data_IF_025953571793
#
_entry.id   IF_025953571793
#
_cell.length_a   1.000
_cell.length_b   1.000
_cell.length_c   1.000
_cell.angle_alpha   90.00
_cell.angle_beta   90.00
_cell.angle_gamma   90.00
#
_symmetry.space_group_name_H-M   'P 1'
#
loop_
_entity.id
_entity.type
_entity.pdbx_description
1 polymer ?
#
# COMPACT_ATOMS: atom_id res chain seq x y z
N UNK A 1 -22.09 19.26 12.89
CA UNK A 1 -21.26 18.96 11.89
C UNK A 1 -19.92 18.51 13.30
N UNK A 2 -19.69 17.04 12.31
CA UNK A 2 -18.70 16.51 13.40
C UNK A 2 -17.09 16.55 12.11
N UNK A 3 -16.82 17.62 11.46
CA UNK A 3 -16.01 18.44 10.75
C UNK A 3 -15.11 19.79 10.77
N UNK A 4 -14.48 19.90 10.61
CA UNK A 4 -13.80 21.44 10.72
C UNK A 4 -13.99 21.63 8.77
N UNK A 5 -14.66 22.82 8.39
CA UNK A 5 -14.50 22.94 6.89
C UNK A 5 -13.26 24.09 6.16
N UNK A 6 -12.68 23.96 5.51
CA UNK A 6 -11.59 24.81 5.35
C UNK A 6 -12.32 24.63 3.42
N UNK A 7 -12.69 25.72 3.20
CA UNK A 7 -12.96 26.42 1.81
C UNK A 7 -11.74 26.79 1.00
N UNK A 8 -12.09 26.60 -0.15
CA UNK A 8 -10.93 26.67 -1.29
C UNK A 8 -11.97 26.61 -2.61
N UNK A 9 -10.96 27.39 -3.70
CA UNK A 9 -11.46 28.30 -4.86
C UNK A 9 -12.69 27.57 -5.16
N UNK A 10 -11.68 26.04 -5.95
CA UNK A 10 -12.53 24.38 -6.49
C UNK A 10 -13.09 23.63 -5.79
N UNK A 11 -12.30 23.06 -4.60
CA UNK A 11 -13.54 22.27 -3.77
C UNK A 11 -12.75 22.52 -2.27
N UNK A 12 -13.82 22.07 -1.10
CA UNK A 12 -14.44 22.59 -0.01
C UNK A 12 -13.59 21.07 0.19
N UNK A 13 -12.58 21.25 1.47
CA UNK A 13 -11.65 20.35 2.05
C UNK A 13 -12.15 19.85 3.40
N UNK A 14 -13.14 18.80 4.05
CA UNK A 14 -13.46 17.99 5.38
C UNK A 14 -12.33 17.89 6.55
N UNK A 15 -12.34 17.79 6.99
CA UNK A 15 -11.36 17.85 8.30
C UNK A 15 -11.89 17.20 9.32
N UNK A 16 -12.25 15.50 10.14
CA UNK A 16 -11.88 15.11 10.79
C UNK A 16 -11.20 15.30 11.88
N UNK A 17 -10.75 16.49 11.89
CA UNK A 17 -9.47 16.84 12.78
C UNK A 17 -9.85 17.08 14.08
N UNK A 18 -10.78 17.21 14.16
CA UNK A 18 -11.08 18.24 16.14
C UNK A 18 -10.54 17.68 17.09
N UNK A 19 -9.78 18.38 17.86
CA UNK A 19 -8.81 17.91 18.53
C UNK A 19 -7.38 17.28 18.55
N UNK A 20 -7.31 17.44 17.46
CA UNK A 20 -6.37 16.64 16.40
C UNK A 20 -5.35 18.00 15.78
N UNK A 21 -3.83 18.62 16.14
CA UNK A 21 -3.33 19.85 15.19
C UNK A 21 -2.93 18.97 13.82
N UNK A 22 -3.59 19.95 13.00
CA UNK A 22 -3.04 19.64 11.65
C UNK A 22 -1.58 20.51 11.34
N UNK A 23 -0.69 19.89 10.93
CA UNK A 23 0.59 20.92 10.54
C UNK A 23 0.11 21.89 9.63
N UNK A 24 1.11 23.06 9.40
CA UNK A 24 1.22 24.04 8.19
C UNK A 24 1.29 23.80 7.02
N UNK A 25 2.14 23.13 7.00
CA UNK A 25 2.79 22.00 5.64
C UNK A 25 2.13 21.00 5.39
N UNK A 26 1.00 20.30 6.01
CA UNK A 26 0.00 19.10 5.68
C UNK A 26 -1.25 20.25 5.20
N UNK A 27 -1.46 21.17 5.75
CA UNK A 27 -2.71 22.27 5.77
C UNK A 27 -2.60 22.90 4.31
N UNK A 28 -1.54 23.26 3.96
CA UNK A 28 -1.15 23.66 2.80
C UNK A 28 -1.06 22.97 1.57
N UNK A 29 -0.57 21.74 1.72
CA UNK A 29 -0.57 20.67 0.61
C UNK A 29 -2.25 20.47 0.30
N UNK A 30 -2.65 20.05 1.22
CA UNK A 30 -4.66 19.84 1.10
C UNK A 30 -4.92 21.04 0.27
N UNK A 31 -4.50 22.48 0.95
CA UNK A 31 -5.04 23.75 0.06
C UNK A 31 -4.94 23.55 -1.49
N UNK A 32 -3.60 23.05 -1.59
CA UNK A 32 -2.89 23.31 -3.14
C UNK A 32 -3.59 21.95 -3.90
N UNK A 33 -3.89 21.04 -3.43
CA UNK A 33 -4.57 19.68 -3.68
C UNK A 33 -6.05 19.99 -4.14
N UNK A 34 -7.20 21.00 -3.70
CA UNK A 34 -8.33 20.85 -3.57
C UNK A 34 -8.49 22.18 -4.53
N UNK A 35 -7.22 23.05 -5.05
CA UNK A 35 -7.79 23.91 -6.32
C UNK A 35 -7.51 23.31 -7.19
N UNK A 36 -7.07 21.74 -7.45
CA UNK A 36 -7.15 21.44 -9.00
C UNK A 36 -8.49 21.09 -9.08
N UNK A 37 -8.88 21.68 -10.48
CA UNK A 37 -9.49 21.59 -11.15
C UNK A 37 -11.00 20.26 -11.35
N UNK A 38 -10.43 19.00 -11.45
CA UNK A 38 -11.19 17.77 -11.31
C UNK A 38 -11.21 17.32 -10.31
N UNK A 39 -11.02 18.07 -8.73
CA UNK A 39 -11.52 17.27 -7.54
C UNK A 39 -12.97 17.30 -7.69
N UNK A 40 -13.14 15.95 -7.63
CA UNK A 40 -15.06 15.98 -7.01
C UNK A 40 -15.64 16.02 -5.96
N UNK A 41 -16.45 17.18 -5.43
CA UNK A 41 -17.46 17.15 -4.32
C UNK A 41 -16.52 17.78 -3.41
N UNK A 42 -15.36 17.32 -2.92
CA UNK A 42 -14.70 17.50 -1.71
C UNK A 42 -13.06 16.86 -1.19
N UNK A 43 -12.55 17.10 -0.86
CA UNK A 43 -11.50 16.07 -0.03
C UNK A 43 -11.90 15.98 1.42
N UNK A 44 -11.67 14.51 1.58
CA UNK A 44 -11.78 14.59 2.90
C UNK A 44 -10.82 13.97 3.76
N UNK A 45 -10.27 14.23 5.00
CA UNK A 45 -9.11 14.34 5.77
C UNK A 45 -9.42 13.66 7.25
N UNK A 46 -8.65 12.58 7.15
CA UNK A 46 -8.82 12.28 8.67
C UNK A 46 -7.70 12.76 9.51
N UNK A 47 -7.91 12.02 11.21
CA UNK A 47 -7.41 12.68 12.05
C UNK A 47 -5.74 12.47 11.97
N UNK A 48 -5.26 11.28 11.05
CA UNK A 48 -3.91 11.06 11.14
C UNK A 48 -3.30 12.04 9.81
N UNK A 49 -4.00 12.64 9.44
CA UNK A 49 -3.47 13.81 8.38
C UNK A 49 -1.73 14.01 8.56
N UNK A 50 -0.80 14.40 7.47
CA UNK A 50 0.48 14.55 8.09
C UNK A 50 0.94 15.49 6.66
N UNK A 51 1.87 15.18 6.78
CA UNK A 51 2.91 15.82 5.54
C UNK A 51 3.16 14.88 4.57
N UNK A 52 2.79 14.65 3.17
CA UNK A 52 2.92 13.50 2.54
C UNK A 52 3.84 13.59 1.30
N UNK A 53 4.56 13.04 0.65
CA UNK A 53 5.19 12.58 -0.60
C UNK A 53 4.37 13.13 -1.53
N UNK A 54 4.34 14.38 -1.90
CA UNK A 54 3.61 15.14 -3.19
C UNK A 54 2.10 15.14 -2.87
N UNK A 55 1.21 14.10 -2.06
CA UNK A 55 0.08 14.84 -1.47
C UNK A 55 0.05 14.38 0.24
N UNK A 56 -0.71 14.57 0.82
CA UNK A 56 -0.88 14.50 2.09
C UNK A 56 -1.51 12.80 2.53
N UNK A 57 -0.71 12.59 3.99
CA UNK A 57 -1.15 11.25 3.96
C UNK A 57 -2.30 11.26 4.67
N UNK A 58 -3.34 10.49 4.99
CA UNK A 58 -4.23 10.59 5.99
C UNK A 58 -5.50 11.16 5.14
N UNK A 59 -5.68 11.29 3.80
CA UNK A 59 -6.29 12.06 3.14
C UNK A 59 -7.52 10.94 1.50
N UNK A 60 -8.56 11.41 1.86
CA UNK A 60 -9.19 10.67 0.26
C UNK A 60 -9.59 11.92 -0.35
N UNK A 61 -9.02 12.08 -1.74
CA UNK A 61 -8.62 12.62 -2.74
C UNK A 61 -9.66 12.51 -4.09
N UNK A 62 -10.98 12.28 -3.89
CA UNK A 62 -11.89 12.15 -5.27
C UNK A 62 -11.16 12.73 -6.97
N UNK A 63 -11.30 12.07 -7.42
CA UNK A 63 -10.98 12.86 -8.95
C UNK A 63 -11.79 12.98 -10.12
N UNK A 64 -12.15 13.31 -10.66
CA UNK A 64 -12.93 13.16 -12.01
C UNK A 64 -11.97 13.25 -13.46
N UNK A 65 -11.89 12.09 -14.13
CA UNK A 65 -11.22 12.53 -15.61
C UNK A 65 -10.04 12.41 -15.24
N UNK A 66 -9.26 12.13 -14.29
CA UNK A 66 -8.05 12.64 -14.07
C UNK A 66 -7.40 11.93 -12.94
N UNK A 67 -5.88 11.45 -12.81
CA UNK A 67 -5.45 10.69 -12.36
C UNK A 67 -3.97 11.35 -11.30
N UNK A 68 -3.74 11.50 -10.56
CA UNK A 68 -2.11 12.42 -9.80
C UNK A 68 -1.89 11.34 -9.05
N UNK A 69 -0.65 10.35 -10.58
CA UNK A 69 0.23 9.41 -9.38
C UNK A 69 0.91 9.96 -7.82
N UNK A 70 1.22 11.18 -7.44
CA UNK A 70 2.17 11.24 -6.46
C UNK A 70 0.97 11.24 -4.97
N UNK A 71 -0.26 11.75 -5.47
CA UNK A 71 -1.66 11.31 -4.50
C UNK A 71 -1.58 9.43 -4.06
N UNK A 72 -1.62 8.22 -4.93
CA UNK A 72 -1.53 7.36 -4.84
C UNK A 72 -0.59 7.09 -4.02
N UNK A 73 0.61 7.45 -4.44
CA UNK A 73 2.47 7.31 -3.79
C UNK A 73 2.94 6.28 -4.04
N UNK A 74 4.06 6.45 -3.77
CA UNK A 74 5.31 5.23 -3.66
C UNK A 74 4.80 3.91 -3.58
N UNK A 75 4.38 3.63 -1.90
CA UNK A 75 3.87 2.21 -1.82
C UNK A 75 2.40 1.78 -1.93
N UNK A 76 2.36 1.63 -3.39
CA UNK A 76 1.26 0.82 -4.12
C UNK A 76 0.50 -0.01 -3.05
N UNK A 77 -0.33 0.36 -2.73
CA UNK A 77 -1.20 -1.37 -2.18
C UNK A 77 -0.61 -1.64 -0.57
N UNK A 78 0.10 -0.53 -0.24
CA UNK A 78 0.83 -0.79 1.44
C UNK A 78 -0.93 -0.97 2.38
N UNK A 79 -0.86 -1.92 2.89
CA UNK A 79 -2.13 -1.56 3.83
C UNK A 79 -1.93 -3.51 4.97
N UNK A 80 -3.19 -3.10 5.31
CA UNK A 80 -3.41 -4.13 7.03
C UNK A 80 -4.19 -5.36 6.16
N UNK A 81 -3.58 -6.27 6.72
CA UNK A 81 -4.63 -8.35 6.73
C UNK A 81 -4.42 -8.10 8.38
N UNK A 82 -5.61 -8.06 8.68
CA UNK A 82 -6.18 -8.85 10.07
C UNK A 82 -6.40 -10.15 10.13
N UNK A 83 -6.18 -11.42 10.87
CA UNK A 83 -6.50 -12.11 11.29
C UNK A 83 -6.95 -13.15 12.61
N UNK A 84 -8.30 -13.10 12.70
CA UNK A 84 -8.45 -13.52 13.83
C UNK A 84 -8.95 -15.20 14.20
N UNK A 85 -7.83 -15.72 14.84
CA UNK A 85 -7.80 -17.17 14.67
C UNK A 85 -9.11 -17.64 16.14
N UNK A 86 -8.74 -18.96 15.95
CA UNK A 86 -9.46 -19.66 17.33
C UNK A 86 -8.72 -19.74 18.64
N UNK A 87 -7.36 -19.24 18.25
CA UNK A 87 -6.59 -19.75 19.59
C UNK A 87 -6.78 -18.20 20.52
N UNK A 88 -6.77 -18.56 21.94
CA UNK A 88 -7.01 -17.94 23.26
C UNK A 88 -5.34 -17.33 23.49
N UNK A 89 -4.90 -16.47 24.73
CA UNK A 89 -4.19 -16.48 25.15
C UNK A 89 -3.20 -17.44 26.18
N UNK A 90 -4.16 -18.38 26.14
CA UNK A 90 -3.43 -19.96 27.27
C UNK A 90 -2.97 -20.44 25.91
N UNK A 91 -3.27 -20.68 24.82
CA UNK A 91 -3.35 -21.76 23.71
C UNK A 91 -1.76 -21.17 23.33
N UNK A 92 -1.20 -20.00 24.01
CA UNK A 92 0.47 -19.49 23.28
C UNK A 92 1.74 -19.96 24.34
N UNK A 93 2.33 -20.01 24.03
CA UNK A 93 3.31 -20.32 24.85
C UNK A 93 3.50 -19.33 25.47
N UNK A 94 4.06 -19.57 27.37
CA UNK A 94 4.37 -18.73 28.18
C UNK A 94 5.58 -17.62 27.48
N UNK A 95 6.21 -18.35 26.93
CA UNK A 95 7.67 -17.08 25.83
C UNK A 95 7.40 -17.16 24.28
N UNK A 96 7.19 -16.40 24.12
CA UNK A 96 6.49 -16.06 22.39
C UNK A 96 8.29 -16.02 21.83
N UNK A 97 9.70 -16.20 22.35
CA UNK A 97 10.97 -16.38 21.38
C UNK A 97 10.95 -17.34 20.14
N UNK A 98 10.53 -18.21 20.66
CA UNK A 98 10.62 -19.51 19.47
C UNK A 98 9.30 -19.27 18.48
N UNK A 99 8.49 -18.59 18.89
CA UNK A 99 7.19 -17.72 17.86
C UNK A 99 7.95 -16.78 17.27
N UNK A 100 8.17 -15.89 17.57
CA UNK A 100 9.11 -14.89 16.78
C UNK A 100 10.08 -15.60 15.97
N UNK A 101 11.00 -15.97 16.32
CA UNK A 101 12.05 -17.24 15.72
C UNK A 101 11.21 -17.88 14.33
N UNK A 102 10.30 -18.61 14.85
CA UNK A 102 9.43 -19.42 13.52
C UNK A 102 8.97 -18.07 12.65
N UNK A 103 8.37 -17.51 13.21
CA UNK A 103 7.77 -16.51 11.86
C UNK A 103 8.77 -15.72 10.99
N UNK A 104 10.09 -15.04 11.69
CA UNK A 104 11.22 -14.66 11.23
C UNK A 104 12.39 -15.43 9.88
N UNK A 105 12.13 -16.58 10.41
CA UNK A 105 11.96 -17.83 9.79
C UNK A 105 11.13 -18.00 8.17
N UNK A 106 10.12 -18.08 8.57
CA UNK A 106 9.23 -18.34 7.46
C UNK A 106 8.64 -16.73 6.59
N UNK A 107 8.72 -15.69 7.26
CA UNK A 107 9.31 -14.25 6.22
C UNK A 107 9.88 -14.25 6.42
N UNK A 108 10.95 -13.59 5.03
CA UNK A 108 11.78 -12.67 4.63
C UNK A 108 11.40 -11.09 5.27
N UNK A 109 12.65 -11.14 5.88
CA UNK A 109 12.89 -9.24 6.20
C UNK A 109 13.58 -8.51 6.19
N UNK A 110 14.00 -7.17 6.44
CA UNK A 110 14.87 -6.37 6.83
C UNK A 110 15.69 -6.12 5.17
N UNK A 111 16.82 -5.53 4.80
CA UNK A 111 17.35 -5.38 3.72
C UNK A 111 18.91 -5.42 3.81
N UNK A 112 19.57 -5.64 2.74
CA UNK A 112 20.60 -6.26 2.81
C UNK A 112 21.57 -4.67 2.24
N UNK A 113 22.81 -3.69 2.77
CA UNK A 113 23.33 -2.43 2.41
C UNK A 113 24.53 -2.85 1.91
N UNK A 114 24.25 -2.20 0.46
CA UNK A 114 25.50 -2.31 -0.42
C UNK A 114 25.20 -3.13 -1.62
N UNK A 115 25.53 -2.73 -2.90
CA UNK A 115 25.69 -3.04 -4.09
C UNK A 115 25.90 -4.93 -4.59
N UNK A 116 26.64 -5.32 -3.55
CA UNK A 116 27.43 -6.92 -3.92
C UNK A 116 26.93 -7.95 -2.81
N UNK A 117 25.74 -7.74 -2.36
CA UNK A 117 25.81 -8.70 -1.39
C UNK A 117 24.18 -9.55 -1.71
N UNK A 118 23.75 -10.51 -1.49
CA UNK A 118 22.47 -11.00 -1.53
C UNK A 118 21.48 -10.32 -0.51
N UNK A 119 20.69 -10.12 -1.08
CA UNK A 119 19.56 -9.07 -0.27
C UNK A 119 18.57 -10.26 0.87
N UNK A 120 19.07 -10.10 2.23
CA UNK A 120 18.68 -11.46 3.31
C UNK A 120 17.35 -10.87 3.60
N UNK A 121 16.56 -9.86 2.96
CA UNK A 121 14.95 -9.36 2.74
C UNK A 121 13.96 -10.12 1.78
N UNK A 122 15.00 -10.78 1.17
CA UNK A 122 14.61 -11.79 -0.33
C UNK A 122 14.54 -13.17 -0.08
N UNK A 123 13.71 -13.83 -1.13
CA UNK A 123 13.89 -15.13 -1.04
C UNK A 123 14.80 -15.50 -2.08
N UNK A 124 15.79 -16.69 -1.50
CA UNK A 124 16.76 -17.34 -2.65
C UNK A 124 15.90 -18.15 -3.88
N UNK A 125 15.18 -18.93 -2.91
CA UNK A 125 14.48 -19.98 -3.76
C UNK A 125 12.72 -20.08 -2.69
N UNK A 126 12.21 -19.36 -4.15
CA UNK A 126 10.69 -18.69 -3.43
C UNK A 126 10.07 -20.26 -3.33
N UNK A 127 9.26 -20.41 -2.28
CA UNK A 127 8.59 -21.37 -1.54
C UNK A 127 7.18 -21.54 -2.87
N UNK A 128 6.66 -22.91 -2.70
CA UNK A 128 5.71 -23.30 -3.69
C UNK A 128 4.21 -22.09 -3.71
N UNK A 129 3.92 -21.93 -2.38
CA UNK A 129 2.39 -20.76 -2.67
C UNK A 129 3.30 -19.67 -2.83
N UNK A 130 4.53 -18.89 -2.89
CA UNK A 130 4.91 -17.80 -3.56
C UNK A 130 4.72 -18.03 -5.30
N UNK A 131 5.33 -19.48 -5.32
CA UNK A 131 5.16 -19.35 -7.11
C UNK A 131 3.44 -19.51 -7.28
N UNK A 132 2.51 -19.95 -6.57
CA UNK A 132 1.89 -20.70 -7.26
C UNK A 132 1.21 -18.57 -7.32
N UNK A 133 1.58 -18.01 -6.40
CA UNK A 133 0.87 -16.50 -6.72
C UNK A 133 1.54 -15.26 -7.53
N UNK A 134 2.73 -16.08 -7.92
CA UNK A 134 3.24 -15.33 -9.27
C UNK A 134 3.10 -15.74 -10.31
N UNK A 135 2.66 -16.79 -10.04
CA UNK A 135 1.98 -17.46 -11.53
C UNK A 135 0.14 -16.31 -12.14
N UNK A 136 0.19 -15.66 -11.40
CA UNK A 136 -1.29 -15.05 -11.24
C UNK A 136 -0.58 -13.88 -11.54
N UNK A 137 0.62 -13.27 -11.45
CA UNK A 137 1.24 -11.96 -11.65
C UNK A 137 1.62 -11.62 -13.14
N UNK A 138 2.21 -12.98 -13.86
CA UNK A 138 2.74 -13.16 -14.54
C UNK A 138 2.76 -12.50 -15.85
N UNK A 139 1.18 -12.65 -16.44
CA UNK A 139 0.84 -12.09 -18.03
C UNK A 139 0.85 -10.53 -17.28
N UNK A 140 0.61 -9.89 -15.99
CA UNK A 140 0.43 -8.24 -16.09
C UNK A 140 2.14 -7.78 -15.76
N UNK A 141 2.59 -8.49 -15.17
CA UNK A 141 3.91 -8.41 -15.39
C UNK A 141 5.03 -8.49 -16.67
N UNK A 142 4.59 -9.58 -17.62
CA UNK A 142 5.11 -9.42 -19.32
C UNK A 142 5.05 -8.08 -19.55
N UNK A 143 3.00 -8.10 -19.42
CA UNK A 143 2.78 -6.69 -20.43
C UNK A 143 3.71 -5.11 -19.81
N UNK A 144 3.41 -5.24 -18.50
CA UNK A 144 4.81 -4.22 -17.68
C UNK A 144 5.86 -3.92 -18.31
N UNK A 145 6.47 -5.18 -17.98
CA UNK A 145 7.89 -4.98 -18.74
C UNK A 145 8.58 -5.10 -19.76
N UNK A 146 7.51 -5.41 -20.84
CA UNK A 146 7.35 -5.17 -22.00
C UNK A 146 7.36 -3.36 -22.59
N UNK A 147 6.37 -3.02 -21.86
CA UNK A 147 6.11 -2.39 -22.30
C UNK A 147 7.14 -1.01 -21.63
N UNK A 148 7.34 -1.09 -20.56
CA UNK A 148 8.76 -0.76 -19.80
C UNK A 148 10.19 -1.60 -18.93
N UNK A 149 10.66 -1.63 -20.26
CA UNK A 149 11.61 -3.06 -19.78
C UNK A 149 12.43 -2.37 -18.19
N UNK A 150 12.24 -1.23 -18.09
CA UNK A 150 13.18 -0.89 -16.38
C UNK A 150 12.71 -1.43 -15.68
N UNK A 151 11.50 -2.21 -15.36
CA UNK A 151 11.06 -2.87 -14.47
C UNK A 151 11.46 -4.35 -14.06
N UNK A 152 11.97 -4.76 -15.57
CA UNK A 152 12.60 -6.36 -15.05
C UNK A 152 14.25 -5.97 -14.14
N UNK A 153 14.71 -4.88 -14.05
CA UNK A 153 15.73 -4.78 -13.10
C UNK A 153 14.98 -4.44 -11.45
N UNK A 154 13.96 -4.82 -11.15
CA UNK A 154 13.49 -4.11 -9.58
C UNK A 154 12.94 -5.59 -9.07
N UNK A 155 13.29 -4.73 -7.54
CA UNK A 155 12.58 -6.40 -7.00
C UNK A 155 10.99 -6.95 -6.80
N UNK A 156 11.15 -8.05 -7.46
CA UNK A 156 9.84 -8.26 -8.13
C UNK A 156 9.57 -10.12 -7.30
N UNK A 157 9.90 -10.79 -8.33
CA UNK A 157 9.70 -12.18 -7.81
C UNK A 157 9.78 -12.68 -6.47
N UNK A 158 11.49 -12.92 -6.36
CA UNK A 158 12.06 -12.65 -4.83
C UNK A 158 11.21 -12.35 -3.68
N UNK A 159 11.15 -11.06 -4.25
CA UNK A 159 10.44 -10.27 -2.39
C UNK A 159 8.76 -10.08 -2.33
N UNK A 160 7.79 -11.42 -3.34
CA UNK A 160 6.80 -11.56 -3.28
C UNK A 160 7.16 -12.60 -2.29
N UNK A 161 5.92 -12.36 -1.42
CA UNK A 161 5.81 -12.96 0.38
C UNK A 161 7.06 -12.67 1.09
N UNK A 162 7.36 -11.04 1.42
CA UNK A 162 8.42 -10.96 2.07
C UNK A 162 7.92 -9.15 3.02
N UNK A 163 8.32 -9.60 4.01
CA UNK A 163 7.91 -8.34 5.23
C UNK A 163 8.33 -6.83 4.52
N UNK A 164 9.67 -6.91 3.83
CA UNK A 164 10.65 -5.47 3.78
C UNK A 164 11.01 -4.70 5.53
N UNK A 165 10.71 -3.49 4.77
CA UNK A 165 11.35 -2.27 5.76
C UNK A 165 10.71 -1.12 6.20
N UNK A 166 10.71 -0.24 7.24
CA UNK A 166 9.99 0.69 6.94
C UNK A 166 9.40 0.92 8.38
N UNK A 167 8.04 1.26 8.29
CA UNK A 167 6.33 0.41 8.79
C UNK A 167 5.88 -0.92 8.89
N UNK A 168 6.54 -1.92 8.08
CA UNK A 168 6.21 -2.86 8.11
C UNK A 168 6.11 -3.98 9.09
N UNK A 169 5.21 -4.82 9.73
CA UNK A 169 5.14 -5.25 11.04
C UNK A 169 4.18 -7.01 10.89
N UNK A 170 4.64 -7.71 11.32
CA UNK A 170 3.81 -8.77 11.75
C UNK A 170 3.79 -8.40 13.37
N UNK A 171 2.57 -8.91 13.62
CA UNK A 171 2.36 -8.52 15.14
C UNK A 171 1.05 -9.77 15.31
N UNK A 172 1.43 -10.69 16.85
CA UNK A 172 0.73 -11.51 17.60
C UNK A 172 -0.18 -10.58 18.09
N UNK A 173 -1.45 -10.73 18.60
CA UNK A 173 -1.97 -9.66 19.46
C UNK A 173 -3.48 -10.16 19.48
N UNK A 174 -3.84 -10.20 21.18
CA UNK A 174 -4.84 -10.24 22.09
C UNK A 174 -6.07 -9.44 21.87
N UNK A 175 -7.09 -10.01 21.41
CA UNK A 175 -8.36 -8.41 21.74
C UNK A 175 -8.82 -8.80 22.71
N UNK A 176 -9.92 -7.63 23.33
CA UNK A 176 -10.51 -7.46 24.75
C UNK A 176 -11.10 -9.19 25.32
N UNK A 177 -11.00 -9.88 24.71
CA UNK A 177 -11.72 -11.71 24.74
C UNK A 177 -10.69 -12.60 24.98
N UNK A 178 -9.11 -11.93 24.90
CA UNK A 178 -8.24 -12.61 24.89
C UNK A 178 -7.60 -13.79 23.63
N UNK A 179 -8.59 -13.27 22.64
CA UNK A 179 -8.89 -13.86 21.45
C UNK A 179 -7.30 -13.67 20.47
N UNK A 180 -6.69 -14.68 20.27
CA UNK A 180 -5.48 -14.14 19.35
C UNK A 180 -5.45 -13.84 17.80
N UNK A 181 -5.11 -12.95 17.66
CA UNK A 181 -5.03 -12.21 16.35
C UNK A 181 -4.03 -11.90 15.59
N UNK A 182 -3.17 -12.32 14.34
CA UNK A 182 -2.21 -12.13 13.19
C UNK A 182 -2.84 -10.45 12.70
N UNK A 183 -1.71 -9.61 12.59
CA UNK A 183 -1.59 -8.51 12.68
C UNK A 183 -1.24 -8.51 11.29
N UNK A 184 -0.71 -7.58 10.35
CA UNK A 184 0.21 -7.72 9.01
C UNK A 184 0.11 -6.30 8.33
N UNK A 185 1.25 -5.98 8.30
CA UNK A 185 1.65 -4.46 7.29
C UNK A 185 2.39 -4.91 6.10
N UNK A 186 2.15 -5.18 5.01
CA UNK A 186 3.09 -4.81 3.90
C UNK A 186 2.59 -4.12 2.83
N UNK A 187 3.61 -3.89 1.79
CA UNK A 187 2.59 -3.19 0.56
C UNK A 187 3.40 -4.20 -0.81
N UNK A 188 3.27 -3.32 -2.02
CA UNK A 188 3.63 -3.75 -3.19
C UNK A 188 5.29 -4.11 -3.37
N UNK A 189 6.20 -3.85 -2.16
CA UNK A 189 7.92 -3.75 -2.08
C UNK A 189 8.41 -2.78 -3.00
N UNK A 190 9.85 -3.26 -3.65
CA UNK A 190 10.06 -2.39 -4.46
C UNK A 190 9.85 -2.17 -5.67
N UNK A 191 9.13 -3.01 -6.37
CA UNK A 191 8.71 -3.04 -8.06
C UNK A 191 7.52 -1.65 -7.61
N UNK A 192 6.51 -1.98 -6.78
CA UNK A 192 5.57 -0.86 -6.55
C UNK A 192 6.42 0.64 -6.51
N UNK A 193 7.23 0.61 -5.14
CA UNK A 193 8.19 1.95 -5.43
C UNK A 193 8.50 2.66 -6.64
N UNK A 194 9.23 1.60 -7.75
CA UNK A 194 9.73 2.11 -8.94
C UNK A 194 8.50 2.09 -10.09
N UNK A 195 6.97 1.77 -9.96
CA UNK A 195 6.08 2.16 -10.87
C UNK A 195 5.58 3.67 -10.34
N UNK A 196 5.64 3.57 -9.25
CA UNK A 196 4.96 4.62 -8.22
C UNK A 196 5.73 6.16 -8.73
N UNK A 197 7.12 6.09 -8.55
CA UNK A 197 8.19 7.05 -8.59
C UNK A 197 8.02 6.62 -10.43
N UNK A 198 8.15 5.88 -11.01
CA UNK A 198 8.27 5.95 -12.68
C UNK A 198 6.85 6.67 -13.08
N UNK A 199 5.72 6.71 -12.80
CA UNK A 199 4.53 7.41 -13.08
C UNK A 199 4.41 8.87 -12.51
N UNK A 200 4.79 9.03 -11.59
CA UNK A 200 5.18 10.39 -10.44
C UNK A 200 6.12 11.42 -11.72
N UNK A 201 7.40 11.08 -12.30
CA UNK A 201 8.07 11.37 -12.87
C UNK A 201 7.57 11.72 -14.15
N UNK A 202 7.05 10.98 -14.61
CA UNK A 202 6.75 10.84 -16.35
C UNK A 202 5.56 11.90 -16.02
N UNK A 203 4.33 11.87 -15.58
CA UNK A 203 4.04 12.61 -15.35
C UNK A 203 3.78 14.41 -15.47
N UNK A 204 5.05 14.38 -14.40
CA UNK A 204 5.85 15.81 -14.39
C UNK A 204 6.46 15.97 -15.90
N UNK A 205 6.78 14.87 -16.28
CA UNK A 205 7.62 15.29 -17.86
C UNK A 205 6.55 15.97 -18.52
N UNK A 206 5.09 14.56 -18.61
CA UNK A 206 4.27 15.30 -19.61
C UNK A 206 3.61 16.03 -19.48
N UNK A 207 3.78 17.21 -18.59
CA UNK A 207 3.20 18.29 -18.17
C UNK A 207 4.13 19.30 -17.86
N UNK A 208 5.44 19.10 -18.42
CA UNK A 208 6.54 19.77 -18.50
C UNK A 208 6.30 21.93 -19.11
N UNK A 209 5.52 21.68 -19.91
CA UNK A 209 5.24 23.25 -20.13
C UNK A 209 4.17 24.03 -19.47
N UNK A 210 3.41 23.02 -18.63
CA UNK A 210 2.37 23.18 -17.90
C UNK A 210 2.88 23.53 -16.18
N UNK A 211 3.99 22.71 -15.91
CA UNK A 211 3.73 22.57 -14.69
C UNK A 211 3.98 23.63 -13.73
N UNK A 212 4.45 24.76 -14.28
CA UNK A 212 4.68 26.09 -13.60
C UNK A 212 3.29 26.64 -12.90
N UNK A 213 2.26 26.18 -13.73
CA UNK A 213 0.99 26.67 -13.83
C UNK A 213 -0.31 25.69 -12.64
N UNK A 214 0.82 24.61 -12.22
CA UNK A 214 0.32 23.59 -10.62
C UNK A 214 0.52 24.62 -9.39
N UNK A 215 -0.78 24.41 -8.60
CA UNK A 215 -0.20 24.48 -7.38
C UNK A 215 1.33 23.99 -6.68
N UNK A 216 1.51 22.74 -7.08
CA UNK A 216 2.74 22.07 -7.25
C UNK A 216 2.98 21.16 -7.74
N UNK A 217 4.32 20.45 -8.29
CA UNK A 217 4.89 19.81 -9.00
C UNK A 217 4.63 18.88 -9.40
N UNK A 218 4.32 18.36 -8.11
CA UNK A 218 3.71 16.93 -7.22
C UNK A 218 1.95 16.53 -7.44
N UNK A 219 1.36 17.67 -8.06
CA UNK A 219 0.25 17.04 -8.55
C UNK A 219 -0.07 17.63 -10.10
N UNK A 220 0.97 17.02 -10.96
CA UNK A 220 1.15 16.59 -11.87
C UNK A 220 0.32 14.91 -12.27
N UNK A 221 -0.19 14.75 -13.40
CA UNK A 221 -1.80 14.40 -13.67
C UNK A 221 -1.79 13.67 -14.96
N UNK A 222 -2.23 12.86 -14.93
CA UNK A 222 -2.66 12.07 -16.44
C UNK A 222 -4.11 12.46 -16.55
N UNK A 223 -4.44 12.75 -17.85
CA UNK A 223 -6.16 13.00 -17.87
C UNK A 223 -6.81 11.34 -18.70
N UNK A 224 -7.93 11.22 -17.93
CA UNK A 224 -8.66 10.20 -18.67
C UNK A 224 -8.62 10.03 -20.72
N UNK A 225 -8.63 9.15 -20.88
CA UNK A 225 -8.71 8.65 -22.33
C UNK A 225 -7.34 9.08 -23.23
N UNK A 226 -6.21 9.08 -22.25
CA UNK A 226 -4.49 9.53 -22.45
C UNK A 226 -4.19 8.39 -22.57
N UNK A 227 -3.25 8.02 -23.68
CA UNK A 227 -1.99 6.29 -23.10
C UNK A 227 -1.75 6.17 -21.94
N UNK A 228 -1.06 7.36 -21.04
CA UNK A 228 -0.22 7.13 -19.44
C UNK A 228 -1.18 7.05 -18.60
N UNK A 229 -2.69 7.30 -18.62
CA UNK A 229 -3.52 7.19 -17.89
C UNK A 229 -3.90 5.78 -18.01
N UNK A 230 -4.38 5.24 -18.83
CA UNK A 230 -4.53 3.70 -19.10
C UNK A 230 -3.40 3.00 -18.17
N UNK A 231 -2.11 3.28 -19.09
CA UNK A 231 -1.21 2.50 -18.34
C UNK A 231 -0.68 2.85 -17.02
N UNK A 232 -1.06 4.13 -16.47
CA UNK A 232 -0.40 4.02 -14.65
C UNK A 232 -2.00 3.06 -14.01
N UNK A 233 -2.93 3.14 -14.64
CA UNK A 233 -3.99 2.20 -14.03
C UNK A 233 -3.76 0.99 -14.16
N UNK A 234 -3.56 0.40 -15.20
CA UNK A 234 -3.16 -1.07 -15.61
C UNK A 234 -1.63 -1.29 -13.98
N UNK A 235 -0.65 -0.63 -14.57
CA UNK A 235 0.39 -1.07 -13.48
C UNK A 235 -0.06 -0.61 -11.83
N UNK A 236 -1.00 0.04 -11.57
CA UNK A 236 -1.44 0.59 -10.15
C UNK A 236 -2.02 -0.39 -9.89
N UNK A 237 -3.20 -1.16 -11.26
CA UNK A 237 -3.72 -2.52 -10.78
C UNK A 237 -3.06 -3.97 -10.30
N UNK A 238 -2.09 -4.06 -11.22
CA UNK A 238 -1.34 -5.08 -10.86
C UNK A 238 -0.27 -4.95 -9.70
N UNK A 239 0.26 -3.40 -9.17
CA UNK A 239 1.23 -3.33 -8.15
C UNK A 239 0.51 -3.33 -6.97
N UNK A 240 -1.25 -3.49 -6.71
CA UNK A 240 -2.08 -3.55 -5.55
C UNK A 240 -2.29 -5.24 -5.78
N UNK A 241 -2.39 -5.94 -7.28
CA UNK A 241 -2.52 -7.29 -6.87
C UNK A 241 -1.42 -8.20 -5.94
N UNK A 242 -0.14 -7.24 -6.70
CA UNK A 242 0.93 -7.74 -5.90
C UNK A 242 0.97 -8.15 -4.52
N UNK A 243 0.60 -6.80 -3.91
CA UNK A 243 0.64 -6.60 -2.77
C UNK A 243 -0.27 -7.14 -1.93
N UNK A 244 -1.47 -7.41 -2.62
CA UNK A 244 -2.66 -8.53 -1.88
C UNK A 244 -1.59 -9.58 -1.75
N UNK A 245 -1.36 -10.44 -2.89
CA UNK A 245 -0.66 -11.47 -2.91
C UNK A 245 0.31 -11.45 -1.73
N UNK A 246 1.34 -10.26 -1.69
CA UNK A 246 2.39 -10.46 -0.62
C UNK A 246 1.73 -10.70 0.31
N UNK A 247 0.72 -10.16 0.96
CA UNK A 247 0.08 -10.39 2.42
C UNK A 247 -0.35 -11.89 2.63
N UNK A 248 -0.79 -12.34 1.22
CA UNK A 248 -1.47 -13.99 1.78
C UNK A 248 -0.72 -14.61 1.61
N UNK A 249 0.48 -14.49 0.73
CA UNK A 249 1.55 -15.93 1.09
C UNK A 249 2.25 -15.39 2.75
N UNK A 250 2.58 -14.15 3.00
CA UNK A 250 3.34 -14.32 3.87
C UNK A 250 1.99 -14.96 5.50
N UNK A 251 0.87 -14.08 5.62
CA UNK A 251 -0.12 -15.29 6.33
C UNK A 251 -0.31 -16.18 6.26
N UNK A 252 -0.40 -17.08 4.83
CA UNK A 252 -0.20 -18.52 5.29
C UNK A 252 1.48 -19.28 5.86
N UNK A 253 2.38 -18.12 5.55
CA UNK A 253 3.71 -18.96 6.74
C UNK A 253 3.49 -18.51 7.76
N UNK A 254 2.64 -17.50 8.18
CA UNK A 254 2.56 -16.92 9.71
C UNK A 254 1.42 -18.03 10.54
N UNK A 255 0.55 -18.37 10.04
CA UNK A 255 -0.36 -19.54 10.26
C UNK A 255 0.31 -20.24 10.50
N UNK A 256 1.13 -20.88 9.67
CA UNK A 256 2.01 -22.31 9.54
C UNK A 256 2.79 -22.23 10.77
N UNK A 257 3.64 -21.22 10.59
CA UNK A 257 4.71 -21.23 12.27
C UNK A 257 3.99 -21.11 13.35
N UNK A 258 2.50 -20.46 13.40
CA UNK A 258 2.63 -20.43 14.81
C UNK A 258 1.36 -21.92 15.02
N UNK A 259 1.43 -21.92 14.15
CA UNK A 259 0.26 -24.17 13.90
C UNK A 259 1.24 -24.99 14.54
N UNK A 260 2.80 -24.56 14.16
CA UNK A 260 3.75 -25.83 14.45
C UNK A 260 4.46 -25.24 15.83
N UNK A 261 4.08 -24.35 15.89
CA UNK A 261 4.26 -23.95 18.29
C UNK A 261 3.34 -24.34 18.53
N UNK A 262 2.47 -24.02 18.43
CA UNK A 262 0.67 -24.08 19.44
C UNK A 262 0.51 -25.45 18.96
N UNK A 263 1.34 -26.35 17.79
CA UNK A 263 0.19 -27.51 17.97
C UNK A 263 -1.54 -27.66 17.80
N UNK A 264 -1.53 -26.57 17.34
CA UNK A 264 -3.34 -26.39 17.03
C UNK A 264 -3.92 -26.04 15.81
N UNK A 265 -4.88 -26.21 14.93
CA UNK A 265 -5.31 -26.11 13.62
C UNK A 265 -5.80 -24.53 14.09
N UNK A 266 -5.10 -23.51 13.26
CA UNK A 266 -5.62 -22.48 12.79
C UNK A 266 -6.22 -22.79 11.57
N UNK A 267 -7.74 -22.17 11.37
CA UNK A 267 -8.09 -22.21 10.14
C UNK A 267 -8.30 -20.72 9.89
N UNK A 268 -7.72 -20.67 8.47
CA UNK A 268 -7.88 -19.04 7.77
C UNK A 268 -9.51 -19.22 7.67
N UNK A 269 -10.08 -17.81 8.27
CA UNK A 269 -11.08 -17.67 7.82
C UNK A 269 -11.35 -17.61 6.37
N UNK A 270 -12.28 -17.72 5.84
CA UNK A 270 -12.72 -16.50 4.33
C UNK A 270 -12.16 -15.40 3.87
N UNK A 271 -11.33 -15.02 3.53
CA UNK A 271 -10.50 -13.53 3.01
C UNK A 271 -11.78 -12.77 3.29
N UNK A 272 -12.18 -11.75 4.18
CA UNK A 272 -12.89 -10.30 4.34
C UNK A 272 -12.07 -9.78 3.99
N UNK A 273 -11.78 -9.72 2.54
CA UNK A 273 -11.12 -8.37 1.61
C UNK A 273 -12.60 -7.85 1.76
N UNK A 274 -12.29 -6.30 2.35
CA UNK A 274 -13.26 -5.33 2.26
C UNK A 274 -12.76 -4.97 0.37
N UNK A 275 -13.43 -5.59 -0.18
CA UNK A 275 -13.05 -5.31 -2.03
C UNK A 275 -14.50 -4.51 -2.04
N UNK A 276 -14.47 -3.40 -1.94
CA UNK A 276 -15.38 -2.61 -2.40
C UNK A 276 -15.01 -2.49 -3.95
N UNK A 277 -15.81 -2.72 -4.78
CA UNK A 277 -16.26 -2.62 -6.14
C UNK A 277 -15.71 -1.12 -6.54
N UNK A 278 -14.27 -0.43 -6.61
CA UNK A 278 -14.56 0.74 -7.50
C UNK A 278 -15.45 0.59 -8.94
N UNK A 279 -16.08 1.45 -9.12
CA UNK A 279 -16.27 2.11 -10.11
C UNK A 279 -15.11 2.66 -10.79
N UNK A 280 -15.20 2.25 -12.49
CA UNK A 280 -14.07 2.63 -13.29
C UNK A 280 -14.28 4.18 -13.27
N UNK A 281 -14.68 5.19 -12.66
CA UNK A 281 -14.95 6.90 -12.74
C UNK A 281 -14.66 7.04 -11.32
N UNK A 282 -14.22 6.49 -10.70
CA UNK A 282 -13.48 6.87 -9.22
C UNK A 282 -11.93 6.01 -9.05
N UNK A 283 -11.04 7.11 -9.41
CA UNK A 283 -9.60 7.12 -9.21
C UNK A 283 -9.36 7.17 -7.30
N UNK A 284 -10.14 6.96 -6.43
CA UNK A 284 -9.49 7.16 -4.54
C UNK A 284 -8.45 6.73 -4.46
N UNK A 285 -7.87 7.30 -3.84
CA UNK A 285 -6.63 6.84 -2.66
C UNK A 285 -6.98 5.53 -1.66
N UNK A 286 -7.22 4.50 -1.54
CA UNK A 286 -7.42 4.11 -0.14
C UNK A 286 -5.88 3.51 0.43
N UNK A 287 -6.11 4.78 0.96
CA UNK A 287 -4.24 4.44 2.47
C UNK A 287 -5.32 3.90 4.03
N UNK A 288 -6.01 2.77 3.53
CA UNK A 288 -6.76 2.19 4.77
C UNK A 288 -6.13 1.90 5.57
N UNK A 289 -5.55 2.44 6.89
CA UNK A 289 -5.39 1.99 7.82
C UNK A 289 -6.56 1.82 8.62
N UNK A 290 -6.29 -0.03 8.37
CA UNK A 290 -7.56 -0.25 9.47
C UNK A 290 -6.65 -1.23 10.18
#
# INVERSE_FOLDING_TARGET
>A
MNYELLTTENAPVKMWTKGVPVEADARQQLINTAKMPFIFKHIAVMPDVHLGKGSTIGSVIPTKGAIIPAAVGVDIGCGMNALRTALTAEDLPENLAELRQAIETAVPHGRTTGRCKRDKGAWENPPVNVDAKWAELEAGYQWLTQKYPRFLNTNNYKHLGTLGTGNHFIEICLDESDQVWIMLHSGSRGIGNAIGTYFIDLAQKEMQETLETLPSRDLAYFMEGTEYFDDYLKAVAWAQLFASLNRDAMMENVVTALQSITQKTVRQPQTLAMEEKLSPQLCAKRTALW
#
